data_IF_263266552528
#
_entry.id   IF_263266552528
#
_cell.length_a   1.000
_cell.length_b   1.000
_cell.length_c   1.000
_cell.angle_alpha   90.00
_cell.angle_beta   90.00
_cell.angle_gamma   90.00
#
_symmetry.space_group_name_H-M   'P 1'
#
loop_
_entity.id
_entity.type
_entity.pdbx_description
1 polymer ?
#
# COMPACT_ATOMS: atom_id res chain seq x y z
N UNK A 1 -16.14 -7.49 1.43
CA UNK A 1 -15.46 -6.88 1.24
C UNK A 1 -14.04 -6.82 0.36
N UNK A 2 -13.65 -6.25 -0.49
CA UNK A 2 -12.80 -6.36 -1.97
C UNK A 2 -11.69 -6.49 -1.07
N UNK A 3 -10.20 -7.63 -2.06
CA UNK A 3 -9.50 -7.32 -1.48
C UNK A 3 -8.69 -6.13 -1.34
N UNK A 4 -9.17 -5.05 -2.09
CA UNK A 4 -8.22 -3.57 -2.00
C UNK A 4 -8.54 -2.94 -0.45
N UNK A 5 -9.93 -3.21 -0.22
CA UNK A 5 -10.22 -2.76 1.38
C UNK A 5 -9.04 -3.46 2.24
N UNK A 6 -9.04 -4.49 1.92
CA UNK A 6 -8.30 -5.43 3.46
C UNK A 6 -6.73 -4.65 3.00
N UNK A 7 -5.90 -4.72 2.30
CA UNK A 7 -4.75 -3.78 1.90
C UNK A 7 -4.37 -2.35 2.97
N UNK A 8 -5.94 -1.67 2.44
CA UNK A 8 -5.80 -0.40 3.18
C UNK A 8 -5.62 -0.45 4.72
N UNK A 9 -7.09 -1.05 5.04
CA UNK A 9 -7.07 -1.31 6.32
C UNK A 9 -5.88 -2.12 7.06
N UNK A 10 -4.82 -3.20 6.60
CA UNK A 10 -3.81 -3.34 6.71
C UNK A 10 -2.74 -2.27 6.87
N UNK A 11 -2.40 -1.22 5.96
CA UNK A 11 -1.97 0.03 5.56
C UNK A 11 -1.90 0.37 7.28
N UNK A 12 -3.26 0.74 7.58
CA UNK A 12 -4.12 1.63 8.35
C UNK A 12 -3.50 1.06 9.65
N UNK A 13 -3.34 -0.08 10.34
CA UNK A 13 -3.67 -1.10 11.33
C UNK A 13 -1.63 -1.22 11.21
N UNK A 14 -1.23 -1.07 10.10
CA UNK A 14 0.57 -0.84 10.78
C UNK A 14 1.04 0.18 10.26
N UNK A 15 0.41 1.17 10.57
CA UNK A 15 0.78 2.80 10.48
C UNK A 15 1.84 3.10 9.26
N UNK A 16 1.37 2.50 8.21
CA UNK A 16 2.33 2.44 7.45
C UNK A 16 1.85 3.84 6.30
N UNK A 17 2.74 4.25 5.91
CA UNK A 17 2.59 5.80 5.54
C UNK A 17 2.68 6.00 3.98
N UNK A 18 1.54 6.29 3.20
CA UNK A 18 1.40 6.29 2.03
C UNK A 18 3.09 6.73 1.36
N UNK A 19 3.67 8.09 1.42
CA UNK A 19 5.06 8.46 1.07
C UNK A 19 5.83 7.50 1.13
N UNK A 20 5.94 6.24 2.17
CA UNK A 20 6.67 5.05 2.32
C UNK A 20 6.88 4.33 0.96
N UNK A 21 4.95 3.74 0.81
CA UNK A 21 4.78 2.99 0.13
C UNK A 21 5.28 3.37 -1.57
N UNK A 22 4.71 4.85 -1.45
CA UNK A 22 5.17 5.53 -3.07
C UNK A 22 6.65 5.78 -3.23
N UNK A 23 7.66 5.76 -2.02
CA UNK A 23 8.92 5.48 -2.64
C UNK A 23 9.53 4.15 -2.88
N UNK A 24 8.94 3.22 -1.93
CA UNK A 24 9.66 1.89 -2.62
C UNK A 24 9.04 1.55 -3.77
N UNK A 25 7.81 2.22 -4.17
CA UNK A 25 7.53 2.06 -6.23
C UNK A 25 7.95 2.59 -6.77
N UNK A 26 8.50 3.76 -6.62
CA UNK A 26 9.29 4.84 -7.38
C UNK A 26 7.98 5.71 -7.95
N UNK A 27 7.08 6.10 -7.55
CA UNK A 27 5.49 6.30 -7.92
C UNK A 27 5.11 7.81 -6.93
N UNK A 28 4.14 8.55 -7.55
CA UNK A 28 3.78 9.59 -6.89
C UNK A 28 2.87 9.45 -5.89
N UNK A 29 3.22 9.86 -4.43
CA UNK A 29 2.04 9.52 -3.28
C UNK A 29 0.63 10.09 -3.14
N UNK A 30 0.38 10.90 -4.43
CA UNK A 30 -0.93 11.50 -4.47
C UNK A 30 -1.56 10.34 -5.40
N UNK A 31 -0.35 9.15 -6.74
CA UNK A 31 -1.27 8.57 -7.26
C UNK A 31 -1.60 6.99 -6.48
N UNK A 32 -1.00 6.99 -5.31
CA UNK A 32 -1.40 5.94 -4.29
C UNK A 32 -2.85 6.27 -3.09
N UNK A 33 -2.92 7.35 -3.10
CA UNK A 33 -3.87 8.23 -2.72
C UNK A 33 -5.18 8.11 -3.52
N UNK A 34 -5.08 8.62 -4.51
CA UNK A 34 -6.71 7.97 -5.31
C UNK A 34 -6.90 6.99 -5.98
N UNK A 35 -6.00 6.02 -5.82
CA UNK A 35 -6.28 4.49 -5.77
C UNK A 35 -6.47 4.27 -4.89
N UNK A 36 -6.54 4.28 -3.67
CA UNK A 36 -7.20 3.93 -2.33
C UNK A 36 -8.74 4.71 -2.78
N UNK A 37 -8.56 6.18 -2.87
CA UNK A 37 -10.30 6.25 -2.56
C UNK A 37 -10.97 6.52 -4.48
N UNK A 38 -10.11 5.28 -5.03
CA UNK A 38 -10.78 4.61 -6.45
C UNK A 38 -10.79 5.72 -7.24
N UNK A 39 -10.04 7.14 -7.27
CA UNK A 39 -10.24 8.13 -7.44
C UNK A 39 -8.96 8.06 -9.21
N UNK A 40 -8.29 7.15 -9.16
CA UNK A 40 -7.24 6.49 -10.25
C UNK A 40 -7.08 5.13 -10.27
N UNK A 41 -6.72 4.64 -11.54
CA UNK A 41 -6.66 3.55 -11.36
C UNK A 41 -4.69 3.57 -11.67
N UNK A 42 -4.09 2.43 -10.96
CA UNK A 42 -2.63 2.06 -11.03
C UNK A 42 -2.69 0.99 -11.64
N UNK A 43 -1.26 0.89 -12.06
CA UNK A 43 -0.53 -0.74 -12.69
C UNK A 43 -0.70 -1.45 -12.46
N UNK A 44 -1.07 -2.52 -12.31
CA UNK A 44 -1.00 -4.35 -11.96
C UNK A 44 0.09 -4.21 -11.51
N UNK A 45 1.23 -4.30 -12.04
CA UNK A 45 2.93 -4.05 -11.54
C UNK A 45 3.13 -3.40 -10.11
N UNK A 46 2.28 -2.24 -9.99
CA UNK A 46 2.84 -0.84 -9.10
C UNK A 46 2.18 -1.62 -8.13
N UNK A 47 0.61 -2.48 -8.15
CA UNK A 47 -0.37 -2.87 -7.34
C UNK A 47 0.21 -4.41 -6.94
N UNK A 48 1.53 -5.07 -7.44
CA UNK A 48 1.64 -5.80 -6.75
C UNK A 48 3.09 -5.47 -6.11
N UNK A 49 3.59 -4.52 -6.57
CA UNK A 49 4.68 -3.72 -5.56
C UNK A 49 4.00 -3.44 -3.95
N UNK A 50 2.67 -2.52 -4.29
CA UNK A 50 2.23 -2.25 -3.15
C UNK A 50 1.19 -2.93 -1.83
N UNK A 51 1.17 -4.07 -2.83
CA UNK A 51 0.86 -5.44 -2.07
C UNK A 51 1.58 -6.04 -1.24
N UNK A 52 2.94 -5.98 -1.83
CA UNK A 52 4.26 -6.66 -1.12
C UNK A 52 4.59 -5.89 -0.14
N UNK A 53 4.77 -4.57 -0.62
CA UNK A 53 5.19 -3.68 0.81
C UNK A 53 4.73 -3.71 1.87
N UNK A 54 3.24 -3.74 2.18
CA UNK A 54 2.33 -4.10 2.77
C UNK A 54 2.83 -5.17 3.41
N UNK A 55 2.91 -6.31 3.03
CA UNK A 55 2.83 -7.90 3.36
C UNK A 55 4.30 -8.38 4.05
N UNK A 56 5.52 -7.43 3.63
CA UNK A 56 6.41 -7.39 4.20
C UNK A 56 6.51 -6.27 5.03
N UNK A 57 6.04 -5.27 5.66
CA UNK A 57 6.19 -4.72 6.87
C UNK A 57 5.38 -5.26 7.47
N UNK A 58 4.24 -5.91 7.68
CA UNK A 58 3.68 -6.95 8.51
C UNK A 58 4.21 -7.99 9.25
N UNK A 59 5.18 -8.39 8.42
CA UNK A 59 6.43 -9.75 8.56
C UNK A 59 7.22 -9.08 9.62
N UNK A 60 7.86 -7.74 9.39
CA UNK A 60 8.69 -7.28 10.28
C UNK A 60 8.30 -6.97 11.40
N UNK A 61 7.26 -6.86 11.87
CA UNK A 61 6.57 -6.43 13.13
C UNK A 61 6.56 -7.49 14.67
N UNK A 62 6.86 -8.53 14.01
CA UNK A 62 6.77 -9.88 14.86
C UNK A 62 8.04 -10.05 16.10
N UNK A 63 9.19 -9.05 16.13
CA UNK A 63 10.03 -9.03 16.92
C UNK A 63 9.89 -7.69 17.71
N UNK A 64 8.85 -7.46 18.89
CA UNK A 64 9.42 -7.16 20.34
C UNK A 64 8.04 -7.10 21.23
#
# INVERSE_FOLDING_TARGET
MTTKDDYIVKRYLNKIKIKEIAKYIQCDPSLISKYEHGKANMDKQKIIKYKEYIDQKIRSCKDE
#
